data_IF_467508419891
#
_entry.id   IF_467508419891
#
_cell.length_a   1.000
_cell.length_b   1.000
_cell.length_c   1.000
_cell.angle_alpha   90.00
_cell.angle_beta   90.00
_cell.angle_gamma   90.00
#
_symmetry.space_group_name_H-M   'P 1'
#
loop_
_entity.id
_entity.type
_entity.pdbx_description
1 polymer ?
#
# COMPACT_ATOMS: atom_id res chain seq x y z
N UNK A 1 -55.68 -14.57 19.59
CA UNK A 1 -54.77 -14.12 18.23
C UNK A 1 -53.75 -13.36 18.31
N UNK A 2 -52.86 -13.21 19.56
CA UNK A 2 -51.48 -11.96 19.03
C UNK A 2 -50.51 -12.80 19.74
N UNK A 3 -50.52 -14.46 20.28
CA UNK A 3 -49.63 -14.60 20.82
C UNK A 3 -48.56 -15.59 19.72
N UNK A 4 -49.48 -15.84 18.91
CA UNK A 4 -48.59 -17.19 17.59
C UNK A 4 -47.64 -16.19 16.98
N UNK A 5 -47.67 -14.88 16.86
CA UNK A 5 -47.07 -14.20 15.66
C UNK A 5 -45.51 -14.28 16.85
N UNK A 6 -45.46 -14.06 17.57
CA UNK A 6 -44.04 -13.77 18.40
C UNK A 6 -43.18 -15.27 18.76
N UNK A 7 -43.73 -16.79 18.56
CA UNK A 7 -42.93 -17.51 18.33
C UNK A 7 -42.20 -17.91 16.57
N UNK A 8 -43.12 -17.58 15.48
CA UNK A 8 -42.70 -17.64 14.57
C UNK A 8 -41.41 -17.02 14.43
N UNK A 9 -41.05 -15.51 14.89
CA UNK A 9 -39.85 -14.91 14.22
C UNK A 9 -38.43 -15.52 14.85
N UNK A 10 -38.87 -15.95 16.29
CA UNK A 10 -37.65 -16.01 17.04
C UNK A 10 -37.18 -17.90 16.44
N UNK A 11 -37.81 -18.58 15.89
CA UNK A 11 -37.41 -19.97 15.10
C UNK A 11 -36.81 -19.37 13.66
N UNK A 12 -37.41 -18.22 12.41
CA UNK A 12 -36.62 -17.77 11.78
C UNK A 12 -35.43 -17.13 12.15
N UNK A 13 -35.10 -16.65 12.82
CA UNK A 13 -33.85 -15.99 13.49
C UNK A 13 -32.50 -17.48 13.76
N UNK A 14 -32.90 -17.93 14.73
CA UNK A 14 -32.21 -19.40 15.11
C UNK A 14 -31.81 -19.93 13.22
N UNK A 15 -32.86 -19.94 12.56
CA UNK A 15 -32.61 -21.00 11.25
C UNK A 15 -31.68 -19.99 10.17
N UNK A 16 -31.85 -19.09 10.68
CA UNK A 16 -30.58 -17.92 9.47
C UNK A 16 -29.27 -17.93 9.92
N UNK A 17 -28.93 -18.05 11.19
CA UNK A 17 -28.03 -18.57 11.77
C UNK A 17 -27.08 -20.02 11.94
N UNK A 18 -28.02 -21.00 11.49
CA UNK A 18 -27.15 -22.49 11.37
C UNK A 18 -26.57 -22.75 10.32
N UNK A 19 -27.12 -21.97 9.40
CA UNK A 19 -26.42 -22.11 7.29
C UNK A 19 -25.49 -21.12 6.92
N UNK A 20 -24.59 -20.67 8.25
CA UNK A 20 -23.31 -20.12 7.69
C UNK A 20 -21.81 -19.86 8.03
N UNK A 21 -21.84 -21.64 8.36
CA UNK A 21 -20.11 -22.13 7.97
C UNK A 21 -20.05 -23.02 7.28
N UNK A 22 -20.02 -22.60 5.43
CA UNK A 22 -19.58 -23.24 4.25
C UNK A 22 -18.65 -22.40 3.34
N UNK A 23 -19.25 -21.21 3.02
CA UNK A 23 -18.77 -20.21 2.24
C UNK A 23 -17.50 -19.84 2.74
N UNK A 24 -16.79 -20.31 3.02
CA UNK A 24 -14.99 -19.75 3.08
C UNK A 24 -13.85 -20.94 1.71
N UNK A 25 -15.11 -20.95 0.59
CA UNK A 25 -13.82 -21.33 -0.13
C UNK A 25 -13.21 -20.82 -0.97
N UNK A 26 -11.80 -21.42 -1.46
CA UNK A 26 -11.07 -20.41 -1.27
C UNK A 26 -10.86 -19.31 -2.98
N UNK A 27 -10.57 -18.36 -2.55
CA UNK A 27 -10.97 -17.50 -3.49
C UNK A 27 -9.58 -17.12 -3.89
N UNK A 28 -9.04 -17.95 -4.94
CA UNK A 28 -7.58 -18.25 -5.88
C UNK A 28 -8.26 -16.95 -6.98
N UNK A 29 -7.65 -16.78 -7.49
CA UNK A 29 -8.17 -15.19 -8.78
C UNK A 29 -7.36 -16.06 -9.87
N UNK A 30 -8.99 -16.88 -10.79
CA UNK A 30 -8.90 -16.94 -11.42
C UNK A 30 -8.50 -16.35 -13.59
N UNK A 31 -7.29 -15.95 -13.42
CA UNK A 31 -7.23 -15.42 -14.55
C UNK A 31 -7.25 -16.44 -15.77
N UNK A 32 -8.15 -16.00 -16.75
CA UNK A 32 -8.39 -17.15 -17.74
C UNK A 32 -7.10 -17.09 -18.49
N UNK A 33 -6.04 -17.88 -18.51
CA UNK A 33 -4.91 -17.97 -19.47
C UNK A 33 -5.99 -18.60 -20.73
N UNK A 34 -5.73 -18.09 -21.71
CA UNK A 34 -6.47 -18.59 -23.38
C UNK A 34 -4.76 -19.12 -23.82
N UNK A 35 -4.74 -20.50 -23.43
CA UNK A 35 -3.76 -20.60 -24.54
C UNK A 35 -3.89 -20.98 -25.65
N UNK A 36 -2.97 -20.04 -27.17
CA UNK A 36 -3.45 -20.07 -28.36
C UNK A 36 -1.54 -20.75 -28.85
N UNK A 37 -1.49 -21.33 -29.01
CA UNK A 37 0.20 -21.57 -28.96
C UNK A 37 0.47 -21.22 -31.07
N UNK A 38 1.12 -20.45 -31.11
CA UNK A 38 1.38 -20.01 -32.22
C UNK A 38 3.03 -19.13 -31.73
N UNK A 39 3.68 -19.69 -32.60
CA UNK A 39 5.25 -19.43 -32.49
C UNK A 39 5.44 -18.20 -32.99
N UNK A 40 5.29 -16.90 -32.77
CA UNK A 40 5.93 -15.77 -32.64
C UNK A 40 6.40 -15.13 -31.33
N UNK A 41 7.63 -14.71 -31.53
CA UNK A 41 8.71 -14.23 -30.24
C UNK A 41 7.48 -13.30 -29.51
N UNK A 42 7.41 -13.73 -28.54
CA UNK A 42 6.08 -13.19 -27.50
C UNK A 42 6.32 -11.80 -27.09
N UNK A 43 6.22 -10.68 -27.68
CA UNK A 43 5.96 -9.46 -27.01
C UNK A 43 4.95 -9.73 -25.76
N UNK A 44 5.79 -9.82 -24.74
CA UNK A 44 5.32 -9.70 -23.25
C UNK A 44 4.51 -8.73 -22.92
N UNK A 45 2.96 -7.79 -23.61
CA UNK A 45 2.34 -7.15 -23.63
C UNK A 45 2.31 -6.10 -21.96
N UNK A 46 2.69 -6.76 -21.32
CA UNK A 46 2.44 -6.01 -19.99
C UNK A 46 3.50 -5.60 -19.82
N UNK A 47 4.93 -5.13 -20.40
CA UNK A 47 6.00 -4.85 -20.45
C UNK A 47 6.76 -5.06 -19.12
N UNK A 48 6.55 -6.26 -18.46
CA UNK A 48 6.90 -6.27 -16.85
C UNK A 48 7.72 -6.98 -17.25
N UNK A 49 9.20 -7.60 -16.81
CA UNK A 49 10.56 -8.28 -16.08
C UNK A 49 10.55 -8.57 -15.25
N UNK A 50 11.17 -10.56 -15.28
CA UNK A 50 11.84 -11.38 -13.89
C UNK A 50 12.74 -10.09 -13.59
N UNK A 51 12.79 -10.84 -12.46
CA UNK A 51 13.67 -9.97 -11.24
C UNK A 51 15.43 -10.22 -12.39
N UNK A 52 15.86 -11.25 -12.69
CA UNK A 52 17.49 -11.07 -13.22
C UNK A 52 17.52 -10.41 -14.64
N UNK A 53 16.19 -9.90 -15.41
CA UNK A 53 16.22 -8.94 -16.34
C UNK A 53 17.05 -7.82 -15.61
N UNK A 54 16.95 -7.34 -14.56
CA UNK A 54 17.80 -6.01 -13.88
C UNK A 54 19.06 -6.53 -13.33
N UNK A 55 19.68 -7.62 -12.66
CA UNK A 55 20.86 -8.21 -12.72
C UNK A 55 22.02 -8.30 -14.32
N UNK A 56 21.67 -9.30 -14.83
CA UNK A 56 21.97 -9.60 -16.06
C UNK A 56 21.97 -9.45 -17.58
N UNK A 57 20.73 -8.70 -17.37
CA UNK A 57 20.13 -8.18 -18.58
C UNK A 57 21.03 -6.33 -19.26
N UNK A 58 20.27 -6.34 -19.94
CA UNK A 58 20.75 -4.84 -21.12
C UNK A 58 20.32 -3.38 -20.21
N UNK A 59 19.15 -3.54 -18.78
CA UNK A 59 18.56 -3.08 -18.05
C UNK A 59 19.81 -1.51 -18.60
N UNK A 60 19.22 -0.50 -18.91
CA UNK A 60 19.48 0.94 -19.12
C UNK A 60 19.07 1.84 -18.90
N UNK A 61 18.96 3.14 -18.39
CA UNK A 61 18.16 4.33 -17.82
C UNK A 61 18.49 5.09 -19.42
N UNK A 62 17.13 5.43 -19.92
CA UNK A 62 17.01 6.40 -20.62
C UNK A 62 17.87 8.07 -20.33
N UNK A 63 19.27 8.17 -20.66
CA UNK A 63 19.51 9.55 -20.15
C UNK A 63 19.02 11.04 -20.14
N UNK A 64 17.84 10.70 -21.05
CA UNK A 64 16.78 12.06 -21.44
C UNK A 64 15.74 11.94 -20.36
N UNK A 65 15.58 10.95 -19.80
CA UNK A 65 14.38 11.01 -18.82
C UNK A 65 14.47 12.00 -17.41
N UNK A 66 13.50 12.55 -17.35
CA UNK A 66 13.52 13.82 -16.14
C UNK A 66 12.58 12.78 -14.67
N UNK A 67 13.08 13.41 -14.14
CA UNK A 67 12.72 12.61 -12.87
C UNK A 67 11.12 13.36 -12.53
N UNK A 68 10.04 12.58 -12.29
CA UNK A 68 8.47 13.22 -12.01
C UNK A 68 8.31 13.80 -10.93
N UNK A 69 7.49 15.23 -11.00
CA UNK A 69 6.80 16.03 -9.80
C UNK A 69 6.72 15.51 -8.80
N UNK A 70 6.65 16.28 -8.11
CA UNK A 70 5.87 15.57 -6.95
C UNK A 70 4.58 14.99 -6.99
N UNK A 71 3.58 15.67 -7.57
CA UNK A 71 2.25 15.01 -7.71
C UNK A 71 2.12 14.29 -8.62
N UNK A 72 2.65 13.75 -9.70
CA UNK A 72 3.11 12.73 -10.32
C UNK A 72 3.32 11.33 -9.24
N UNK A 73 4.54 11.94 -8.68
CA UNK A 73 5.08 10.87 -7.81
C UNK A 73 3.96 10.35 -6.52
N UNK A 74 2.84 11.11 -6.33
CA UNK A 74 2.34 10.38 -5.48
C UNK A 74 0.83 9.93 -6.23
N UNK A 75 0.54 10.17 -7.44
CA UNK A 75 -0.49 9.58 -8.79
C UNK A 75 0.73 8.03 -8.61
N UNK A 76 1.59 8.13 -9.40
CA UNK A 76 2.61 6.97 -9.83
C UNK A 76 2.76 6.09 -8.71
N UNK A 77 3.12 6.16 -7.46
CA UNK A 77 3.44 5.52 -6.49
C UNK A 77 2.94 6.10 -4.97
N UNK A 78 2.06 6.75 -5.01
CA UNK A 78 1.47 6.75 -3.80
C UNK A 78 0.69 5.67 -2.76
N UNK A 79 0.24 4.87 -3.74
CA UNK A 79 -0.24 3.62 -3.67
C UNK A 79 1.04 2.31 -3.43
N UNK A 80 2.38 2.70 -3.69
CA UNK A 80 2.95 1.51 -3.85
C UNK A 80 3.92 1.41 -1.86
N UNK A 81 3.75 0.36 -1.80
CA UNK A 81 4.84 0.27 -0.30
C UNK A 81 6.25 0.75 -0.50
N UNK A 82 6.48 1.70 0.47
CA UNK A 82 7.93 2.36 0.80
C UNK A 82 8.96 1.77 1.67
N UNK A 83 9.77 1.74 1.26
CA UNK A 83 10.85 1.14 2.79
C UNK A 83 12.08 2.04 2.55
N UNK A 84 12.25 3.18 3.57
CA UNK A 84 13.69 3.80 3.77
C UNK A 84 13.05 5.08 2.51
N UNK A 85 11.83 5.47 2.50
CA UNK A 85 11.72 6.34 1.40
C UNK A 85 11.18 6.02 0.27
N UNK A 86 11.57 4.87 -0.47
CA UNK A 86 11.88 4.28 -1.45
C UNK A 86 10.68 3.59 -2.20
N UNK A 87 10.33 3.40 -3.36
CA UNK A 87 9.06 2.58 -3.73
C UNK A 87 9.65 1.19 -4.13
N UNK A 88 8.95 0.49 -2.99
CA UNK A 88 8.81 -1.11 -3.74
C UNK A 88 8.25 -1.73 -4.59
N UNK A 89 8.55 -1.95 -5.75
CA UNK A 89 8.07 -2.80 -6.78
C UNK A 89 7.69 -4.27 -7.01
N UNK A 90 7.13 -4.71 -7.36
CA UNK A 90 6.72 -5.67 -7.98
C UNK A 90 7.08 -6.26 -9.06
N UNK A 91 8.06 -6.88 -9.67
CA UNK A 91 8.52 -7.20 -11.18
C UNK A 91 7.28 -8.25 -11.60
N UNK A 92 6.30 -8.48 -11.29
CA UNK A 92 5.74 -9.40 -11.79
C UNK A 92 4.60 -8.94 -12.16
N UNK A 93 4.59 -7.52 -11.86
CA UNK A 93 3.14 -6.65 -11.44
C UNK A 93 3.45 -5.19 -12.51
N UNK A 94 4.65 -4.82 -11.72
CA UNK A 94 4.99 -3.15 -12.20
C UNK A 94 6.09 -3.50 -13.32
N UNK A 95 5.59 -2.79 -14.72
CA UNK A 95 5.95 -2.70 -15.74
C UNK A 95 7.46 -1.80 -15.65
N UNK A 96 8.63 -2.54 -16.59
CA UNK A 96 10.20 -2.44 -16.99
C UNK A 96 9.62 -0.41 -16.48
N UNK A 97 8.88 0.35 -17.09
CA UNK A 97 8.57 1.90 -17.52
C UNK A 97 8.80 2.79 -15.76
N UNK A 98 7.75 1.60 -15.01
CA UNK A 98 7.83 2.40 -13.25
C UNK A 98 8.98 2.13 -12.81
N UNK A 99 9.87 1.42 -12.90
CA UNK A 99 11.01 0.76 -12.24
C UNK A 99 11.62 1.99 -12.74
N UNK A 100 11.96 2.50 -14.49
CA UNK A 100 13.01 3.59 -14.57
C UNK A 100 12.56 4.55 -14.08
N UNK A 101 10.99 4.98 -14.05
CA UNK A 101 10.63 6.44 -13.24
C UNK A 101 11.27 6.39 -11.89
N UNK A 102 11.07 5.56 -11.28
CA UNK A 102 11.07 5.19 -9.52
C UNK A 102 12.77 5.28 -9.81
N UNK A 103 13.70 4.64 -10.23
CA UNK A 103 15.05 4.80 -10.02
C UNK A 103 15.67 6.10 -10.66
N UNK A 104 15.17 6.94 -11.06
CA UNK A 104 15.24 8.44 -11.98
C UNK A 104 14.60 9.40 -11.05
N UNK A 105 13.34 9.14 -10.10
CA UNK A 105 13.56 10.25 -9.34
C UNK A 105 13.63 9.84 -7.73
N UNK A 106 13.67 8.54 -7.59
CA UNK A 106 14.31 8.20 -5.98
C UNK A 106 15.28 8.01 -6.19
N UNK A 107 16.19 8.29 -7.35
CA UNK A 107 18.09 7.47 -7.03
C UNK A 107 18.00 6.47 -7.00
N UNK A 108 17.15 5.48 -6.19
CA UNK A 108 17.10 3.78 -5.90
C UNK A 108 15.72 3.37 -5.48
N UNK A 109 15.41 2.36 -6.02
CA UNK A 109 14.36 1.86 -6.00
C UNK A 109 14.54 0.02 -5.50
N UNK A 110 13.45 -0.60 -4.28
CA UNK A 110 13.51 -2.33 -4.29
C UNK A 110 12.69 -2.38 -5.18
N UNK A 111 12.99 -4.12 -5.62
CA UNK A 111 12.36 -4.92 -6.34
C UNK A 111 12.40 -5.96 -5.73
N UNK A 112 10.93 -6.72 -5.88
CA UNK A 112 10.32 -7.85 -5.42
C UNK A 112 9.97 -8.71 -6.13
N UNK A 113 10.84 -10.08 -6.71
CA UNK A 113 10.41 -10.77 -7.25
C UNK A 113 10.99 -12.21 -7.60
N UNK A 114 10.15 -12.62 -7.90
CA UNK A 114 11.09 -14.48 -8.56
C UNK A 114 12.00 -14.55 -9.61
N UNK A 115 13.15 -15.31 -9.55
CA UNK A 115 13.69 -15.85 -10.44
C UNK A 115 13.49 -17.15 -11.12
N UNK A 116 13.69 -17.16 -12.21
CA UNK A 116 13.06 -18.59 -12.95
C UNK A 116 13.51 -20.29 -12.27
N UNK A 117 12.93 -20.98 -12.07
CA UNK A 117 12.86 -21.60 -10.96
C UNK A 117 13.18 -21.54 -9.50
N UNK A 118 12.47 -20.78 -9.10
CA UNK A 118 12.57 -20.63 -7.38
C UNK A 118 10.77 -19.86 -7.15
N UNK A 119 10.49 -20.36 -6.33
CA UNK A 119 9.19 -20.11 -5.53
C UNK A 119 9.34 -18.86 -4.75
N UNK A 120 10.52 -18.93 -3.85
CA UNK A 120 10.29 -17.95 -2.82
C UNK A 120 10.95 -16.15 -3.60
N UNK A 121 10.10 -15.32 -3.12
CA UNK A 121 10.60 -14.04 -3.41
C UNK A 121 11.83 -13.41 -2.88
N UNK A 122 12.67 -12.63 -3.89
CA UNK A 122 14.06 -12.28 -3.29
C UNK A 122 13.23 -10.90 -3.47
N UNK A 123 14.31 -9.74 -2.70
CA UNK A 123 14.59 -8.47 -2.44
C UNK A 123 15.90 -7.98 -3.21
N UNK A 124 15.95 -6.83 -3.52
CA UNK A 124 16.96 -6.39 -4.47
C UNK A 124 16.95 -4.62 -4.68
N UNK A 125 17.67 -4.04 -4.59
CA UNK A 125 18.02 -2.73 -4.35
C UNK A 125 18.75 -2.74 -5.60
N UNK A 126 18.14 -1.95 -6.54
CA UNK A 126 18.58 -0.87 -7.47
C UNK A 126 18.99 0.37 -7.15
N UNK A 127 20.19 1.03 -7.74
CA UNK A 127 20.31 2.79 -6.92
C UNK A 127 21.12 3.15 -8.53
N UNK A 128 21.39 4.50 -8.66
CA UNK A 128 22.09 5.23 -9.16
C UNK A 128 23.41 5.88 -8.09
N UNK A 129 24.70 5.55 -8.63
CA UNK A 129 25.70 6.18 -8.48
C UNK A 129 26.42 7.13 -8.88
N UNK A 130 27.20 8.21 -8.44
CA UNK A 130 27.54 9.63 -8.76
C UNK A 130 27.69 9.80 -10.04
N UNK A 131 27.94 9.08 -10.92
CA UNK A 131 28.04 9.10 -12.13
C UNK A 131 26.79 8.32 -12.52
N UNK A 132 25.63 8.18 -12.35
CA UNK A 132 24.44 7.45 -12.90
C UNK A 132 24.45 6.40 -13.23
N UNK A 133 25.22 5.30 -12.69
CA UNK A 133 25.88 4.11 -13.35
C UNK A 133 24.58 3.30 -12.37
N UNK A 134 23.67 2.14 -12.83
CA UNK A 134 23.04 1.49 -11.98
C UNK A 134 23.83 0.36 -11.13
N UNK A 135 23.79 0.53 -9.84
CA UNK A 135 24.60 -0.26 -9.20
C UNK A 135 23.31 -1.03 -8.30
N UNK A 136 23.54 -2.44 -7.63
CA UNK A 136 22.80 -3.25 -7.21
C UNK A 136 23.17 -3.67 -5.81
N UNK A 137 22.10 -3.43 -4.59
CA UNK A 137 22.45 -3.85 -3.31
C UNK A 137 21.11 -5.10 -3.06
N UNK A 138 21.81 -5.91 -2.16
CA UNK A 138 20.82 -6.92 -1.29
C UNK A 138 19.88 -6.13 -0.16
N UNK A 139 19.39 -7.08 0.28
CA UNK A 139 18.45 -6.71 1.50
C UNK A 139 19.16 -7.18 2.65
N UNK A 140 20.33 -6.74 3.37
CA UNK A 140 21.10 -7.51 3.97
C UNK A 140 20.24 -7.36 5.64
N UNK A 141 19.95 -8.00 6.39
CA UNK A 141 18.74 -8.46 7.10
C UNK A 141 17.74 -8.34 7.19
N UNK A 142 17.37 -8.51 5.90
CA UNK A 142 15.90 -8.49 5.65
C UNK A 142 14.59 -7.26 6.07
N UNK A 143 15.39 -6.00 6.22
CA UNK A 143 14.75 -5.34 6.79
C UNK A 143 13.01 -4.91 5.61
N UNK A 144 14.01 -4.71 4.39
CA UNK A 144 12.91 -4.53 3.16
C UNK A 144 11.35 -5.60 3.25
N UNK A 145 11.98 -6.83 3.58
CA UNK A 145 11.04 -8.11 3.54
C UNK A 145 10.26 -7.77 4.52
N UNK A 146 10.79 -7.71 5.98
CA UNK A 146 10.03 -7.27 7.10
C UNK A 146 9.13 -5.81 6.94
N UNK A 147 9.05 -4.91 5.98
CA UNK A 147 8.27 -3.97 6.25
C UNK A 147 7.45 -4.11 5.29
N UNK A 148 7.35 -4.89 3.83
CA UNK A 148 6.41 -5.11 3.47
C UNK A 148 5.49 -6.30 3.65
N UNK A 149 5.85 -7.42 4.27
CA UNK A 149 5.06 -8.39 5.81
C UNK A 149 4.22 -7.31 6.45
N UNK A 150 5.25 -6.63 6.86
CA UNK A 150 4.13 -5.81 7.84
C UNK A 150 2.75 -4.57 7.64
N UNK A 151 3.40 -4.25 6.72
CA UNK A 151 2.44 -3.47 5.33
C UNK A 151 1.00 -4.72 5.23
N UNK A 152 1.80 -5.91 4.69
CA UNK A 152 0.31 -6.75 4.04
C UNK A 152 -0.76 -7.10 5.47
N UNK A 153 0.42 -7.10 6.38
CA UNK A 153 -0.35 -7.19 7.25
C UNK A 153 -1.65 -6.83 8.04
N UNK A 154 -1.00 -5.47 8.27
CA UNK A 154 -1.29 -4.08 8.34
C UNK A 154 -2.85 -4.01 7.35
N UNK A 155 -2.64 -4.37 5.78
CA UNK A 155 -3.99 -4.16 4.56
C UNK A 155 -4.47 -5.39 4.83
N UNK A 156 -4.13 -6.35 5.74
CA UNK A 156 -5.05 -7.63 6.23
C UNK A 156 -6.02 -7.06 7.47
N UNK A 157 -5.77 -6.31 8.03
CA UNK A 157 -6.43 -5.85 9.30
C UNK A 157 -7.11 -4.75 9.13
N UNK A 158 -6.64 -3.51 8.13
CA UNK A 158 -7.31 -2.12 8.24
C UNK A 158 -7.88 -1.99 6.48
N UNK A 159 -7.61 -2.98 5.58
CA UNK A 159 -7.55 -2.08 4.26
C UNK A 159 -6.64 -1.52 3.50
N UNK A 160 -6.64 -1.81 1.97
CA UNK A 160 -4.97 -0.93 1.45
C UNK A 160 -4.99 -0.24 1.68
N UNK A 161 -6.12 0.58 1.58
CA UNK A 161 -5.91 2.53 1.70
C UNK A 161 -5.42 2.87 2.89
N UNK A 162 -5.84 1.93 4.27
CA UNK A 162 -4.70 2.50 5.31
C UNK A 162 -3.22 2.23 5.77
N UNK A 163 -3.13 1.17 4.89
CA UNK A 163 -1.88 0.40 4.57
C UNK A 163 -0.95 1.43 3.66
N UNK A 164 -1.34 2.09 2.68
CA UNK A 164 -1.02 3.19 1.62
C UNK A 164 -0.97 4.42 1.97
N UNK A 165 -1.86 4.41 3.12
CA UNK A 165 -1.65 5.83 4.36
C UNK A 165 -0.15 5.84 5.07
N UNK A 166 -0.38 4.75 5.84
CA UNK A 166 0.50 3.95 6.65
C UNK A 166 2.12 3.68 6.40
N UNK A 167 2.33 2.89 5.28
CA UNK A 167 3.37 2.50 4.42
C UNK A 167 3.38 2.81 3.10
N UNK A 168 3.44 3.65 2.71
CA UNK A 168 3.30 4.20 1.70
C UNK A 168 4.63 5.27 1.17
N UNK A 169 4.17 6.18 0.20
CA UNK A 169 5.02 7.48 0.24
C UNK A 169 4.96 8.40 1.51
N UNK A 170 6.37 8.28 1.63
CA UNK A 170 6.18 9.53 2.70
C UNK A 170 5.81 10.45 2.38
N UNK A 171 5.56 11.65 3.40
CA UNK A 171 5.44 13.05 3.51
C UNK A 171 6.35 13.88 3.12
N UNK A 172 6.19 15.08 2.72
CA UNK A 172 7.70 16.09 3.36
C UNK A 172 8.05 16.02 4.73
N UNK A 173 8.68 16.05 4.91
CA UNK A 173 9.66 16.54 6.45
C UNK A 173 8.80 18.07 7.31
N UNK A 174 7.89 18.15 8.17
CA UNK A 174 7.28 19.44 8.11
C UNK A 174 8.42 20.75 9.25
N UNK A 175 8.32 21.13 8.09
CA UNK A 175 9.21 22.18 8.70
C UNK A 175 8.56 23.01 9.73
N UNK A 176 9.49 23.55 10.70
CA UNK A 176 9.45 24.25 12.30
C UNK A 176 9.08 25.81 11.83
N UNK A 177 7.86 26.46 12.58
CA UNK A 177 7.56 27.67 12.72
C UNK A 177 8.59 27.86 14.10
N UNK A 178 9.02 29.45 14.40
CA UNK A 178 10.14 29.42 15.35
C UNK A 178 9.69 28.58 16.96
N UNK A 179 8.88 28.12 17.30
CA UNK A 179 8.64 26.97 18.32
C UNK A 179 8.27 25.70 17.99
N UNK A 180 9.06 25.15 17.12
CA UNK A 180 9.31 23.75 17.06
C UNK A 180 8.01 23.10 16.41
N UNK A 181 8.19 21.86 15.50
CA UNK A 181 6.85 21.07 15.66
C UNK A 181 6.65 20.24 16.75
N UNK A 182 5.22 20.08 16.92
CA UNK A 182 4.49 19.37 18.08
C UNK A 182 3.91 18.07 16.78
N UNK A 183 4.19 16.67 16.95
CA UNK A 183 3.20 15.90 16.74
C UNK A 183 1.41 16.14 17.50
N UNK A 184 0.72 15.98 16.65
CA UNK A 184 -0.81 15.83 16.86
C UNK A 184 -1.11 14.96 18.16
N UNK A 185 -1.60 14.61 19.62
CA UNK A 185 -1.56 14.10 20.52
C UNK A 185 -2.82 13.15 19.81
N UNK A 186 -2.90 11.89 20.42
CA UNK A 186 -4.01 10.95 19.77
C UNK A 186 -5.48 11.50 20.67
N UNK A 187 -5.18 12.00 21.89
CA UNK A 187 -6.64 12.47 22.84
C UNK A 187 -7.27 13.80 21.94
N UNK A 188 -6.61 14.36 20.99
CA UNK A 188 -6.94 15.67 20.75
C UNK A 188 -7.49 15.36 19.14
N UNK A 189 -7.11 14.66 18.47
CA UNK A 189 -7.27 13.75 17.21
C UNK A 189 -8.48 13.17 17.60
N UNK A 190 -8.66 12.24 18.69
CA UNK A 190 -10.02 11.65 19.11
C UNK A 190 -11.12 12.57 18.94
N UNK A 191 -11.06 13.77 19.83
CA UNK A 191 -11.88 14.93 20.03
C UNK A 191 -12.48 15.89 18.63
N UNK A 192 -11.36 15.62 17.60
CA UNK A 192 -11.82 16.69 17.02
C UNK A 192 -13.33 16.64 16.31
N UNK A 193 -13.77 17.47 16.31
CA UNK A 193 -15.15 17.80 15.94
C UNK A 193 -15.26 17.36 14.00
N UNK A 194 -14.56 16.85 13.78
CA UNK A 194 -14.27 16.95 12.02
C UNK A 194 -15.07 15.36 11.93
N UNK A 195 -16.12 15.28 10.85
CA UNK A 195 -17.02 14.38 10.72
C UNK A 195 -15.74 13.20 9.75
N UNK A 196 -15.86 11.82 10.46
CA UNK A 196 -14.58 11.39 9.94
C UNK A 196 -14.77 10.67 8.83
N UNK A 197 -13.79 10.93 7.84
CA UNK A 197 -13.61 10.44 6.61
C UNK A 197 -14.59 9.21 6.54
N UNK A 198 -14.88 8.46 5.24
CA UNK A 198 -15.30 7.27 5.34
C UNK A 198 -13.93 6.64 4.37
N UNK A 199 -13.53 5.83 4.94
CA UNK A 199 -11.89 5.19 4.52
C UNK A 199 -12.40 4.41 2.87
N UNK A 200 -13.77 3.96 2.77
CA UNK A 200 -14.18 2.91 1.30
C UNK A 200 -14.06 4.06 0.44
N UNK A 201 -15.17 5.15 0.90
CA UNK A 201 -15.84 6.06 -0.30
C UNK A 201 -14.79 7.41 -0.79
N UNK A 202 -13.99 7.81 0.61
CA UNK A 202 -12.94 9.24 0.16
C UNK A 202 -12.37 8.50 -0.88
N UNK A 203 -11.57 9.11 -1.92
CA UNK A 203 -10.73 8.81 -2.70
C UNK A 203 -9.97 9.21 -2.26
N UNK A 204 -8.17 8.57 -2.33
CA UNK A 204 -7.27 8.41 -2.02
C UNK A 204 -5.98 9.56 -1.84
N UNK A 205 -6.32 9.83 -2.86
CA UNK A 205 -5.47 11.63 -2.96
C UNK A 205 -6.05 12.94 -1.86
N UNK A 206 -7.80 12.55 -2.06
CA UNK A 206 -8.07 13.66 -1.19
C UNK A 206 -7.97 13.17 0.61
N UNK A 207 -7.38 12.28 1.13
CA UNK A 207 -7.36 11.73 2.14
C UNK A 207 -5.49 11.63 2.36
N UNK A 208 -5.15 11.86 1.76
CA UNK A 208 -3.23 12.06 1.37
C UNK A 208 -3.59 13.69 1.63
N UNK A 209 -3.65 14.50 0.39
CA UNK A 209 -3.97 15.83 1.16
C UNK A 209 -4.85 16.19 2.56
N UNK A 210 -5.62 15.87 2.91
CA UNK A 210 -6.04 16.48 4.29
C UNK A 210 -5.02 16.03 5.53
N UNK A 211 -4.11 14.76 5.41
CA UNK A 211 -2.98 14.49 5.95
C UNK A 211 -2.13 15.23 6.51
N UNK A 212 -1.48 15.67 4.77
CA UNK A 212 -0.63 16.64 4.85
C UNK A 212 -1.16 17.25 5.46
N UNK A 213 -2.05 18.51 4.99
CA UNK A 213 -2.11 19.16 5.14
C UNK A 213 -2.74 19.99 6.94
N UNK A 214 -3.87 19.59 7.53
CA UNK A 214 -3.79 19.18 8.91
C UNK A 214 -2.87 18.75 10.32
N UNK A 215 -1.75 17.27 9.23
CA UNK A 215 -1.09 16.67 9.86
C UNK A 215 -1.70 15.72 10.81
N UNK A 216 -2.46 15.38 10.81
CA UNK A 216 -3.64 14.25 11.02
C UNK A 216 -5.09 14.18 10.66
N UNK A 217 -5.18 12.83 10.55
CA UNK A 217 -6.69 12.47 10.11
C UNK A 217 -7.23 11.27 10.75
N UNK A 218 -8.44 11.35 10.51
CA UNK A 218 -9.32 10.32 11.39
C UNK A 218 -10.66 9.70 10.52
N UNK A 219 -10.94 8.74 10.32
CA UNK A 219 -11.36 7.65 9.23
C UNK A 219 -12.21 7.01 10.12
N UNK A 220 -13.04 6.63 9.43
CA UNK A 220 -14.01 5.41 9.26
C UNK A 220 -14.04 4.95 8.79
N UNK A 221 -13.48 2.92 8.82
CA UNK A 221 -13.37 2.17 7.83
C UNK A 221 -15.16 1.07 8.56
N UNK A 222 -15.96 1.32 7.31
CA UNK A 222 -17.42 0.88 7.52
C UNK A 222 -16.97 -0.54 7.63
N UNK A 223 -16.67 -1.16 6.69
CA UNK A 223 -16.20 -3.08 7.04
C UNK A 223 -15.47 -3.34 8.05
N UNK A 224 -14.71 -2.79 8.62
CA UNK A 224 -14.37 -2.93 9.73
C UNK A 224 -15.17 -3.12 10.92
N UNK A 225 -16.41 -1.58 10.95
CA UNK A 225 -16.61 -0.79 11.90
C UNK A 225 -15.79 -0.70 12.75
N UNK A 226 -14.29 0.49 12.20
CA UNK A 226 -13.71 0.82 13.30
C UNK A 226 -13.29 2.47 12.85
N UNK A 227 -13.10 2.53 13.88
CA UNK A 227 -12.37 4.16 14.11
C UNK A 227 -10.56 4.62 13.64
N UNK A 228 -10.09 4.79 12.79
CA UNK A 228 -8.73 4.95 12.39
C UNK A 228 -8.56 5.97 12.76
N UNK A 229 -7.31 6.44 13.52
CA UNK A 229 -6.58 7.87 13.18
C UNK A 229 -5.19 8.05 12.83
N UNK A 230 -4.55 8.23 11.66
CA UNK A 230 -3.31 9.21 11.75
C UNK A 230 -2.75 10.40 11.87
N UNK A 231 -1.68 10.00 12.55
CA UNK A 231 -0.97 12.00 12.79
C UNK A 231 0.64 11.31 11.85
N UNK A 232 1.52 12.75 11.56
CA UNK A 232 2.29 13.01 10.51
C UNK A 232 3.38 12.97 11.98
N UNK A 233 4.40 12.38 11.68
CA UNK A 233 5.75 13.26 12.57
C UNK A 233 6.61 14.35 12.29
N UNK A 234 7.71 14.56 12.74
CA UNK A 234 8.62 15.62 12.50
C UNK A 234 9.08 15.18 11.06
N UNK A 235 9.40 13.69 10.42
CA UNK A 235 10.10 13.70 9.64
C UNK A 235 9.22 13.30 8.04
N UNK A 236 7.61 13.12 8.20
CA UNK A 236 6.84 13.30 7.37
C UNK A 236 6.58 11.51 7.82
N UNK A 237 6.44 10.72 8.60
CA UNK A 237 6.50 9.38 8.92
C UNK A 237 5.01 9.51 9.31
N UNK A 238 3.72 8.71 8.81
CA UNK A 238 3.22 8.31 9.58
C UNK A 238 2.66 7.51 10.67
N UNK A 239 2.29 8.00 11.72
CA UNK A 239 1.66 7.38 13.01
C UNK A 239 -0.14 6.65 12.56
N UNK A 240 0.07 5.66 13.56
CA UNK A 240 -1.21 4.93 13.20
C UNK A 240 -1.58 4.89 14.97
N UNK A 241 -3.55 5.16 14.80
CA UNK A 241 -3.96 4.71 15.96
C UNK A 241 -5.22 3.94 15.95
N UNK A 242 -5.63 2.71 16.14
CA UNK A 242 -6.64 2.25 16.45
C UNK A 242 -7.86 2.85 17.46
N UNK A 243 -9.06 3.87 17.07
CA UNK A 243 -10.07 4.23 18.07
C UNK A 243 -10.69 2.95 18.25
N UNK A 244 -11.07 1.99 17.74
CA UNK A 244 -12.27 1.40 18.04
C UNK A 244 -13.09 0.94 19.41
N UNK A 245 -11.89 0.53 20.28
CA UNK A 245 -12.50 0.10 21.65
C UNK A 245 -13.02 1.66 21.84
N UNK A 246 -12.84 3.07 21.42
CA UNK A 246 -13.91 4.07 21.93
C UNK A 246 -15.00 4.42 20.99
N UNK A 247 -15.38 3.31 19.89
CA UNK A 247 -16.49 3.41 19.31
C UNK A 247 -17.61 2.73 20.21
N UNK A 248 -17.81 2.71 21.22
CA UNK A 248 -19.06 1.93 22.04
C UNK A 248 -20.26 2.52 21.42
N UNK A 249 -20.64 1.25 20.53
CA UNK A 249 -22.29 1.42 19.78
C UNK A 249 -23.24 1.36 21.09
#
# INVERSE_FOLDING_TARGET
MRQTFQQWMVLLSALVLLLLPALLCHATPMYSVASSSSGAHSRDPSGTKELMYYVNGPFRLDPNRQPLTSDALDEHFGTHIHHDGKPVLFTQVDPKAKVEDALNSYGKVWLVGTTSGETQPRYMQLYLDKNRAIGIGGDRGGQALRQVQDARAFAAQYGEKAQHLRYGRPFAERKEPIFGYKVPKWKDILKAKNIPYNLKTTGFPHLRATLDQHNFLKVHDPVGKKLLGFALDKKGEVLFKDFSEHVRV
#
